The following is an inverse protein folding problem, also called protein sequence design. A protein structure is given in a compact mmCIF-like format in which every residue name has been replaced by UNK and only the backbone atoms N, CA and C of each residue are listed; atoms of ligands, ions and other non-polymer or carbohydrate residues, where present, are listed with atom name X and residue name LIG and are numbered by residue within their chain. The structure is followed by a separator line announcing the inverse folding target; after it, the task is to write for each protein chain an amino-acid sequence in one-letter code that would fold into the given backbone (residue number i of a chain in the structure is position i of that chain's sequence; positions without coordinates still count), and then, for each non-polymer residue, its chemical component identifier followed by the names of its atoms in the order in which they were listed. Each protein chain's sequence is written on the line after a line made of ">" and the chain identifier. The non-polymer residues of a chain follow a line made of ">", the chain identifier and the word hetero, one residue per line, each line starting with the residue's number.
data_IF_004249557786
#
_entry.id   IF_004249557786
#
_cell.length_a   1.000
_cell.length_b   1.000
_cell.length_c   1.000
_cell.angle_alpha   90.00
_cell.angle_beta   90.00
_cell.angle_gamma   90.00
#
_symmetry.space_group_name_H-M   'P 1'
#
loop_
_entity.id
_entity.type
_entity.pdbx_description
1 polymer ?
#
# COMPACT_ATOMS: atom_id res chain seq x y z
N UNK A 1 -11.36 -16.45 -14.21
CA UNK A 1 -11.54 -15.55 -14.84
C UNK A 1 -11.92 -14.82 -14.22
N UNK A 2 -13.15 -15.00 -13.45
CA UNK A 2 -13.45 -13.80 -13.09
C UNK A 2 -13.18 -13.66 -11.64
N UNK A 3 -12.67 -14.62 -10.52
CA UNK A 3 -11.61 -14.97 -9.62
C UNK A 3 -10.74 -14.08 -9.17
N UNK A 4 -10.45 -13.63 -10.31
CA UNK A 4 -8.56 -12.61 -10.92
C UNK A 4 -9.09 -11.65 -11.04
N UNK A 5 -10.12 -11.07 -11.95
CA UNK A 5 -10.52 -9.97 -12.01
C UNK A 5 -11.35 -9.45 -10.49
N UNK A 6 -12.03 -10.19 -9.22
CA UNK A 6 -12.49 -10.01 -8.48
C UNK A 6 -11.39 -9.56 -7.63
N UNK A 7 -10.65 -10.22 -7.15
CA UNK A 7 -9.17 -10.35 -6.68
C UNK A 7 -8.27 -9.13 -6.88
N UNK A 8 -8.20 -8.77 -7.92
CA UNK A 8 -7.70 -7.73 -8.36
C UNK A 8 -8.32 -6.29 -8.30
N UNK A 9 -9.55 -6.22 -8.19
CA UNK A 9 -10.58 -5.13 -8.19
C UNK A 9 -10.35 -4.82 -6.78
N UNK A 10 -10.21 -5.80 -5.47
CA UNK A 10 -10.20 -5.92 -4.15
C UNK A 10 -8.58 -5.42 -3.74
N UNK A 11 -7.53 -5.35 -4.52
CA UNK A 11 -6.44 -5.09 -4.55
C UNK A 11 -6.24 -4.00 -4.90
N UNK A 12 -6.58 -2.84 -5.90
CA UNK A 12 -7.27 -1.54 -6.25
C UNK A 12 -7.83 -0.89 -5.37
N UNK A 13 -9.31 -1.37 -4.77
CA UNK A 13 -10.02 -0.69 -3.48
C UNK A 13 -9.16 -0.32 -2.10
N UNK A 14 -8.40 -1.41 -2.02
CA UNK A 14 -7.44 -1.20 -0.82
C UNK A 14 -6.47 -0.24 -0.93
N UNK A 15 -5.60 -0.06 -2.31
CA UNK A 15 -4.56 0.76 -2.77
C UNK A 15 -5.26 2.12 -2.70
N UNK A 16 -6.38 2.18 -3.01
CA UNK A 16 -6.63 3.29 -2.75
C UNK A 16 -7.03 4.15 -1.66
N UNK A 17 -7.89 2.90 -0.89
CA UNK A 17 -7.86 3.07 0.87
C UNK A 17 -6.77 3.56 1.31
N UNK A 18 -5.83 2.78 0.85
CA UNK A 18 -4.27 3.22 1.62
C UNK A 18 -3.78 4.75 1.02
N UNK A 19 -3.80 5.17 -0.39
CA UNK A 19 -3.96 6.21 -0.73
C UNK A 19 -4.66 7.87 0.67
N UNK A 20 -5.95 7.69 0.65
CA UNK A 20 -6.80 8.30 1.59
C UNK A 20 -6.44 8.03 2.84
N UNK A 21 -5.94 7.10 3.19
CA UNK A 21 -4.71 7.17 4.34
C UNK A 21 -3.93 8.04 4.44
N UNK A 22 -2.69 8.04 3.82
CA UNK A 22 -1.85 8.61 3.48
C UNK A 22 -1.89 10.33 3.65
N UNK A 23 -2.81 10.93 2.87
CA UNK A 23 -3.28 11.76 2.99
C UNK A 23 -3.98 12.34 4.51
N UNK A 24 -4.74 11.43 4.87
CA UNK A 24 -5.08 11.85 6.21
C UNK A 24 -4.02 12.07 7.36
N UNK A 25 -2.67 10.65 7.16
CA UNK A 25 -1.75 11.03 8.11
C UNK A 25 -0.88 12.14 7.90
N UNK A 26 -0.77 12.49 6.33
CA UNK A 26 -0.22 13.76 5.87
C UNK A 26 -0.50 15.19 6.43
N UNK A 27 -1.75 15.26 6.50
CA UNK A 27 -2.61 16.64 6.81
C UNK A 27 -2.20 16.01 8.91
N UNK A 28 -2.12 15.59 9.21
CA UNK A 28 -1.91 15.29 10.69
C UNK A 28 -1.02 15.34 10.93
N UNK A 29 0.54 15.02 9.79
CA UNK A 29 1.70 15.12 10.41
C UNK A 29 1.86 16.63 10.76
N UNK A 30 1.33 17.13 9.53
CA UNK A 30 1.49 19.00 9.43
C UNK A 30 1.53 19.89 10.40
N UNK A 31 0.14 19.31 11.29
CA UNK A 31 -0.17 19.63 12.68
C UNK A 31 0.74 19.62 13.55
N UNK A 32 1.94 18.48 13.72
CA UNK A 32 2.41 18.03 14.67
C UNK A 32 3.81 18.99 14.99
N UNK A 33 4.09 18.80 15.97
CA UNK A 33 5.82 19.37 16.44
C UNK A 33 6.80 18.88 15.85
N UNK A 34 7.52 19.82 15.72
CA UNK A 34 8.99 20.00 14.45
C UNK A 34 9.39 18.22 14.59
N UNK A 35 9.83 18.15 15.99
CA UNK A 35 10.50 16.31 15.87
C UNK A 35 9.72 15.57 15.71
N UNK A 36 8.75 15.55 16.26
CA UNK A 36 7.91 13.84 15.47
C UNK A 36 7.10 14.64 13.76
N UNK A 37 7.29 15.61 13.13
CA UNK A 37 6.96 15.76 12.17
C UNK A 37 7.61 15.59 11.12
N UNK A 38 9.36 15.43 11.17
CA UNK A 38 9.83 14.94 10.46
C UNK A 38 10.43 13.16 10.53
N UNK A 39 9.48 12.49 11.49
CA UNK A 39 9.83 11.19 11.81
C UNK A 39 8.45 10.33 10.48
N UNK A 40 7.38 11.29 11.18
CA UNK A 40 6.23 11.10 10.66
C UNK A 40 6.22 11.47 8.87
N UNK A 41 6.84 12.33 8.66
CA UNK A 41 6.88 12.73 7.00
C UNK A 41 7.93 11.41 6.40
N UNK A 42 8.81 11.01 6.98
CA UNK A 42 9.72 9.80 6.60
C UNK A 42 9.17 8.57 6.89
N UNK A 43 8.52 8.10 7.76
CA UNK A 43 7.13 7.00 7.39
C UNK A 43 6.13 7.39 6.43
N UNK A 44 5.80 8.19 6.39
CA UNK A 44 4.95 8.46 5.13
C UNK A 44 5.02 8.24 3.73
N UNK A 45 6.40 8.99 3.77
CA UNK A 45 7.33 8.55 2.54
C UNK A 45 7.53 7.21 1.76
N UNK A 46 7.88 6.35 3.17
CA UNK A 46 8.15 5.12 2.82
C UNK A 46 6.71 4.25 2.22
N UNK A 47 5.96 4.45 3.27
CA UNK A 47 4.55 3.95 2.92
C UNK A 47 3.87 4.26 1.47
N UNK A 48 4.13 5.89 1.01
CA UNK A 48 3.69 5.68 -0.37
C UNK A 48 5.09 5.27 -1.59
N UNK A 49 5.75 5.44 -1.55
CA UNK A 49 6.64 4.59 -2.14
C UNK A 49 6.63 3.30 -2.36
N UNK A 50 6.51 2.34 -1.23
CA UNK A 50 5.79 0.76 -1.44
C UNK A 50 4.27 0.67 -2.09
N UNK A 51 3.35 1.52 -1.79
CA UNK A 51 2.11 1.53 -2.10
C UNK A 51 2.30 1.94 -3.73
N UNK A 52 3.07 2.89 -4.24
CA UNK A 52 3.44 2.91 -5.70
C UNK A 52 3.94 1.45 -6.06
N UNK A 53 4.98 0.72 -5.77
CA UNK A 53 5.13 -0.33 -6.26
C UNK A 53 4.42 -1.01 -6.03
N UNK A 54 3.48 -1.55 -5.15
CA UNK A 54 2.01 -1.98 -5.14
C UNK A 54 1.24 -2.15 -6.01
N UNK A 55 1.22 -0.53 -7.17
CA UNK A 55 0.07 -0.44 -8.23
C UNK A 55 1.05 -0.66 -9.27
N UNK A 56 2.15 -0.49 -9.11
CA UNK A 56 3.05 -0.72 -10.28
C UNK A 56 3.08 -3.12 -10.83
N UNK A 57 3.00 -3.45 -9.66
CA UNK A 57 3.20 -5.04 -9.61
C UNK A 57 1.83 -5.45 -9.63
N UNK A 58 0.92 -4.75 -9.14
CA UNK A 58 -0.72 -5.03 -9.67
C UNK A 58 -1.32 -4.89 -11.12
N UNK A 59 -0.35 -3.60 -11.87
CA UNK A 59 -0.93 -3.67 -13.53
C UNK A 59 0.56 -4.89 -13.93
N UNK A 60 1.43 -5.51 -13.79
CA UNK A 60 2.53 -6.32 -14.24
C UNK A 60 1.00 -7.59 -13.61
N UNK A 61 0.61 -7.73 -13.01
CA UNK A 61 -0.10 -9.11 -12.43
C UNK A 61 -1.43 -9.10 -13.73
N UNK A 62 -2.23 -7.64 -13.73
CA UNK A 62 -3.08 -7.93 -14.72
C UNK A 62 -2.84 -7.96 -16.01
N UNK A 63 -1.84 -8.08 -16.72
CA UNK A 63 -1.18 -7.89 -17.61
C UNK A 63 -0.43 -9.17 -18.29
N UNK A 64 -0.21 -10.13 -17.03
CA UNK A 64 0.50 -11.59 -16.96
C UNK A 64 -0.20 -12.36 -17.10
N UNK A 65 0.29 -13.47 -18.55
CA UNK A 65 -0.02 -14.62 -19.14
C UNK A 65 -0.74 -15.53 -17.85
N UNK A 66 -1.32 -16.72 -18.26
CA UNK A 66 -1.90 -17.78 -17.55
C UNK A 66 -0.01 -18.42 -17.06
N UNK A 67 0.76 -18.48 -17.13
CA UNK A 67 2.07 -19.36 -17.31
C UNK A 67 2.94 -17.99 -16.40
N UNK A 68 2.66 -16.82 -16.32
CA UNK A 68 3.26 -16.03 -15.83
C UNK A 68 2.55 -15.82 -13.92
N UNK A 69 1.33 -15.48 -14.23
CA UNK A 69 0.64 -15.53 -13.33
C UNK A 69 0.80 -15.87 -11.88
N UNK A 70 0.86 -17.00 -11.88
CA UNK A 70 1.20 -17.81 -10.28
C UNK A 70 2.52 -17.17 -10.10
N UNK A 71 3.37 -17.17 -10.53
CA UNK A 71 4.83 -16.52 -10.36
C UNK A 71 4.72 -15.33 -9.91
N UNK A 72 4.26 -14.39 -10.39
CA UNK A 72 3.77 -12.75 -10.14
C UNK A 72 3.00 -12.58 -9.23
N UNK A 73 1.88 -13.64 -9.16
CA UNK A 73 0.87 -13.56 -7.92
C UNK A 73 1.52 -13.88 -6.86
N UNK A 74 2.72 -15.03 -6.27
CA UNK A 74 3.42 -15.43 -5.24
C UNK A 74 3.90 -13.94 -4.78
N UNK A 75 4.78 -13.52 -5.67
CA UNK A 75 5.65 -12.38 -4.99
C UNK A 75 4.53 -11.37 -5.01
N UNK A 76 3.59 -10.66 -5.32
CA UNK A 76 3.12 -10.10 -5.26
C UNK A 76 2.53 -10.07 -3.83
N UNK A 77 1.92 -11.23 -3.23
CA UNK A 77 0.63 -11.24 -1.92
C UNK A 77 2.17 -11.42 -0.70
N UNK A 78 3.56 -11.68 -0.98
CA UNK A 78 4.60 -11.68 -0.08
C UNK A 78 4.90 -9.39 0.00
N UNK A 79 5.16 -8.75 -0.81
CA UNK A 79 4.76 -7.67 -1.05
C UNK A 79 3.63 -7.07 -0.26
N UNK A 80 2.34 -7.43 -0.80
CA UNK A 80 1.41 -7.01 -0.05
C UNK A 80 0.99 -7.04 1.09
N UNK A 81 1.66 -8.52 1.51
CA UNK A 81 1.11 -8.48 3.01
C UNK A 81 2.27 -7.54 3.86
N UNK A 82 3.69 -7.54 3.10
CA UNK A 82 4.53 -6.51 4.01
C UNK A 82 3.75 -4.91 4.40
N UNK A 83 3.34 -4.81 3.03
CA UNK A 83 2.79 -3.26 3.17
C UNK A 83 1.49 -3.40 4.02
N UNK A 84 0.88 -4.26 4.04
CA UNK A 84 -0.59 -4.11 4.86
C UNK A 84 -0.44 -4.08 5.88
N UNK A 85 1.10 -4.65 6.95
CA UNK A 85 1.46 -4.43 8.15
C UNK A 85 1.70 -3.42 8.76
N UNK A 86 2.60 -2.73 7.26
CA UNK A 86 3.58 -1.58 7.49
C UNK A 86 2.23 -0.29 7.75
N UNK A 87 1.18 -0.26 7.10
CA UNK A 87 0.02 0.40 7.41
C UNK A 87 -1.12 0.61 8.43
N UNK A 88 -1.20 -1.04 8.99
CA UNK A 88 -1.51 -1.29 10.46
C UNK A 88 -0.80 -0.65 11.30
N UNK A 89 0.44 -0.79 11.07
CA UNK A 89 1.05 -0.41 12.19
C UNK A 89 1.40 1.28 12.08
N UNK A 90 1.33 1.68 11.59
CA UNK A 90 1.44 4.13 10.90
C UNK A 90 0.12 4.17 11.46
N UNK A 91 -0.96 3.25 11.45
CA UNK A 91 -2.58 3.84 12.03
C UNK A 91 -2.38 3.74 13.30
N UNK A 92 -1.63 2.45 13.61
CA UNK A 92 -2.02 2.35 15.38
C UNK A 92 -1.26 3.12 16.07
N UNK A 93 -0.29 3.85 15.41
CA UNK A 93 0.52 5.00 15.74
C UNK A 93 -0.18 6.71 15.86
N UNK A 94 -1.13 6.63 14.90
CA UNK A 94 -1.50 7.87 14.81
C UNK A 94 -3.39 7.96 15.35
N UNK A 95 -3.62 6.53 16.08
CA UNK A 95 -4.78 6.48 17.24
C UNK A 95 -4.33 6.35 18.57
N UNK A 96 -3.20 6.44 19.20
CA UNK A 96 -2.92 6.78 20.41
C UNK A 96 -2.27 7.85 20.61
#
# INVERSE_FOLDING_TARGET
>A
MADRNAEQGEMEAKLQEWGAKLDEMKAKANDAQADMKADLEQRIAALSAKREAMQQKLAELKSASDDAWESIKTGFQGAWSELSTAFEEAAAKFKS
#
